data_IF_635315853970
#
_entry.id   IF_635315853970
#
_cell.length_a   1.000
_cell.length_b   1.000
_cell.length_c   1.000
_cell.angle_alpha   90.00
_cell.angle_beta   90.00
_cell.angle_gamma   90.00
#
_symmetry.space_group_name_H-M   'P 1'
#
loop_
_entity.id
_entity.type
_entity.pdbx_description
1 polymer ?
#
# COMPACT_ATOMS: atom_id res chain seq x y z
N UNK A 1 0.73 -0.63 -1.11
CA UNK A 1 2.32 0.44 -1.26
C UNK A 1 3.55 -0.78 -1.33
N UNK A 2 4.60 -0.84 -2.18
CA UNK A 2 5.39 -1.16 -2.49
C UNK A 2 6.94 -0.84 -1.84
N UNK A 3 7.19 -1.72 -1.10
CA UNK A 3 8.35 -1.16 -0.32
C UNK A 3 9.96 -1.67 -1.28
N UNK A 4 10.56 -1.63 -1.78
CA UNK A 4 12.17 -1.38 -2.45
C UNK A 4 13.47 -0.97 -1.52
N UNK A 5 13.79 -2.26 -1.12
CA UNK A 5 15.30 -1.79 -0.42
C UNK A 5 16.66 -1.00 -1.70
N UNK A 6 16.87 -0.01 -1.10
CA UNK A 6 17.76 0.14 -2.08
C UNK A 6 19.54 0.19 -1.85
N UNK A 7 19.25 0.52 0.14
CA UNK A 7 20.60 0.14 0.79
C UNK A 7 20.29 -0.67 2.25
N UNK A 8 21.08 -0.66 3.02
CA UNK A 8 20.80 -1.33 4.15
C UNK A 8 20.23 0.54 5.02
N UNK A 9 20.43 1.52 4.46
CA UNK A 9 20.30 2.56 5.32
C UNK A 9 18.77 3.68 4.55
N UNK A 10 18.57 2.94 3.16
CA UNK A 10 17.72 3.66 2.79
C UNK A 10 16.83 2.77 2.09
N UNK A 11 15.42 3.11 2.16
CA UNK A 11 14.16 2.28 1.50
C UNK A 11 13.14 2.95 0.46
N UNK A 12 12.91 2.42 -0.46
CA UNK A 12 12.26 3.34 -1.90
C UNK A 12 10.57 2.85 -1.20
N UNK A 13 9.65 3.67 -0.79
CA UNK A 13 8.41 2.92 -0.49
C UNK A 13 7.27 3.91 -1.64
N UNK A 14 6.63 2.94 -2.64
CA UNK A 14 5.66 3.78 -3.12
C UNK A 14 3.70 3.78 -2.28
N UNK A 15 4.01 4.85 -2.18
CA UNK A 15 2.55 5.51 -1.30
C UNK A 15 1.63 6.11 -2.31
N UNK A 16 0.13 5.72 -2.17
CA UNK A 16 -0.94 6.44 -3.01
C UNK A 16 -1.38 7.10 -1.88
N UNK A 17 -1.01 8.65 -2.04
CA UNK A 17 -1.71 9.90 -1.35
C UNK A 17 -3.00 10.32 -1.84
N UNK A 18 -3.74 11.17 -0.88
CA UNK A 18 -4.97 12.13 -1.37
C UNK A 18 -4.44 12.83 -2.60
N UNK A 19 -3.66 13.96 -1.96
CA UNK A 19 -3.19 14.82 -2.78
C UNK A 19 -2.29 14.73 -3.98
N UNK A 20 -1.81 13.88 -3.98
CA UNK A 20 -0.98 13.30 -5.41
C UNK A 20 -0.49 12.21 -6.18
N UNK A 21 -1.75 11.65 -5.43
CA UNK A 21 -1.98 10.22 -6.07
C UNK A 21 -0.74 9.39 -5.80
N UNK A 22 -0.19 8.57 -6.86
CA UNK A 22 0.97 7.70 -6.45
C UNK A 22 2.42 8.46 -6.26
N UNK A 23 3.11 8.26 -5.31
CA UNK A 23 4.64 9.20 -4.91
C UNK A 23 5.34 8.37 -4.11
N UNK A 24 6.95 8.34 -4.70
CA UNK A 24 8.11 7.61 -4.33
C UNK A 24 8.77 8.64 -3.21
N UNK A 25 8.98 7.62 -1.93
CA UNK A 25 8.92 8.12 -0.95
C UNK A 25 10.63 7.87 -1.04
N UNK A 26 11.42 7.98 -0.26
CA UNK A 26 12.84 7.73 0.12
C UNK A 26 12.59 7.98 1.67
N UNK A 27 13.01 6.62 2.51
CA UNK A 27 12.88 6.36 4.02
C UNK A 27 14.30 6.09 4.33
N UNK A 28 15.15 7.28 4.88
CA UNK A 28 16.40 7.17 5.48
C UNK A 28 16.02 5.60 7.01
N UNK A 29 16.67 4.97 7.01
CA UNK A 29 17.17 4.14 8.26
C UNK A 29 17.48 4.84 9.40
N UNK A 30 17.16 4.89 10.31
CA UNK A 30 18.30 5.58 11.65
C UNK A 30 19.43 4.88 12.36
N UNK A 31 19.89 4.29 11.53
CA UNK A 31 21.48 3.97 12.52
C UNK A 31 22.74 4.23 11.90
N UNK A 32 22.48 5.22 11.67
CA UNK A 32 23.85 6.36 11.40
C UNK A 32 24.19 6.90 12.41
N UNK A 33 25.15 6.97 13.35
CA UNK A 33 25.87 7.89 14.30
C UNK A 33 26.02 9.54 14.32
N UNK A 34 25.05 10.02 13.41
CA UNK A 34 25.42 11.48 12.87
C UNK A 34 24.23 12.32 13.95
N UNK A 35 24.80 13.67 14.42
CA UNK A 35 24.46 14.38 15.78
C UNK A 35 23.24 15.36 15.01
N UNK A 36 22.43 14.53 14.23
CA UNK A 36 21.07 14.99 13.99
C UNK A 36 20.00 13.68 14.03
N UNK A 37 19.62 13.82 14.99
CA UNK A 37 18.41 12.84 15.33
C UNK A 37 16.98 13.42 14.78
N UNK A 38 16.73 13.02 13.45
CA UNK A 38 15.44 13.02 12.65
C UNK A 38 14.60 11.71 13.37
N UNK A 39 13.64 12.23 13.75
CA UNK A 39 13.15 11.03 15.00
C UNK A 39 12.50 9.92 13.60
N UNK A 40 13.34 9.04 13.77
CA UNK A 40 13.75 7.70 12.78
C UNK A 40 11.81 7.60 12.93
N UNK A 41 12.08 7.73 11.21
CA UNK A 41 10.74 6.79 11.45
C UNK A 41 10.57 5.15 11.31
N UNK A 42 9.50 4.81 12.06
CA UNK A 42 9.47 3.57 12.21
C UNK A 42 9.02 2.61 11.54
N UNK A 43 10.16 1.65 11.17
CA UNK A 43 9.65 0.87 9.70
C UNK A 43 8.56 -0.20 9.58
N UNK A 44 8.14 -0.39 11.00
CA UNK A 44 7.58 -1.22 11.29
C UNK A 44 5.79 -0.90 10.62
N UNK A 45 5.57 0.13 10.97
CA UNK A 45 4.39 0.90 10.39
C UNK A 45 4.53 0.58 8.79
N UNK A 46 5.04 0.37 8.18
CA UNK A 46 5.74 0.69 6.60
C UNK A 46 5.54 -0.61 6.00
N UNK A 47 3.87 -1.61 6.38
CA UNK A 47 3.21 -2.36 5.74
C UNK A 47 2.44 -2.47 4.62
N UNK A 48 2.37 -3.31 3.83
CA UNK A 48 0.98 -3.52 2.91
C UNK A 48 -0.51 -2.88 3.40
N UNK A 49 -1.34 -2.21 2.44
CA UNK A 49 -2.48 -1.69 2.99
C UNK A 49 -2.16 -0.42 4.44
N UNK A 50 -0.98 -0.16 4.80
CA UNK A 50 -1.12 0.49 6.00
C UNK A 50 -1.56 2.34 5.50
N UNK A 51 -2.63 2.26 6.41
CA UNK A 51 -3.02 3.66 6.29
C UNK A 51 -2.36 4.65 7.08
N UNK A 52 -1.72 5.78 6.08
CA UNK A 52 -0.14 6.26 7.57
C UNK A 52 -0.95 8.07 6.93
N UNK A 53 -0.63 8.59 8.10
CA UNK A 53 -0.62 10.01 8.08
C UNK A 53 1.27 10.15 8.01
N UNK A 54 1.48 11.43 6.81
CA UNK A 54 2.73 11.77 6.39
C UNK A 54 3.62 12.96 6.32
N UNK A 55 4.46 12.66 6.29
CA UNK A 55 5.04 14.65 6.35
C UNK A 55 6.07 13.93 5.42
N UNK A 56 6.36 15.19 4.19
CA UNK A 56 7.81 14.74 3.52
C UNK A 56 7.38 16.01 2.87
N UNK A 57 9.21 15.64 2.09
CA UNK A 57 9.28 16.85 1.44
C UNK A 57 9.82 16.42 0.15
N UNK A 58 9.88 17.15 -1.08
CA UNK A 58 9.45 17.20 -2.50
C UNK A 58 10.96 17.22 -2.76
N UNK A 59 12.21 16.07 -3.64
CA UNK A 59 13.28 16.32 -3.80
C UNK A 59 13.31 16.89 -4.80
N UNK A 60 14.03 18.37 -4.82
CA UNK A 60 14.26 19.75 -6.11
C UNK A 60 14.44 18.35 -7.58
N UNK A 61 13.52 18.62 -8.95
CA UNK A 61 14.76 18.01 -9.58
C UNK A 61 13.99 16.67 -9.64
N UNK A 62 12.92 15.75 -9.31
CA UNK A 62 12.97 14.43 -8.44
C UNK A 62 11.55 14.01 -8.37
N UNK A 63 10.80 13.30 -9.41
CA UNK A 63 9.78 12.35 -9.15
C UNK A 63 9.60 11.60 -7.31
N UNK A 64 10.64 12.22 -6.44
CA UNK A 64 10.81 11.35 -5.17
C UNK A 64 10.68 12.79 -4.04
N UNK A 65 10.33 11.74 -2.81
CA UNK A 65 10.30 12.58 -1.79
C UNK A 65 10.76 12.18 -0.59
N UNK A 66 11.47 12.75 0.38
CA UNK A 66 11.60 12.69 0.77
C UNK A 66 11.09 12.52 2.74
N UNK A 67 10.62 11.31 3.08
CA UNK A 67 9.83 11.19 4.25
C UNK A 67 10.26 11.74 5.57
N UNK A 68 9.76 12.72 6.47
CA UNK A 68 10.22 13.00 7.31
C UNK A 68 9.57 12.27 8.66
N UNK A 69 8.13 12.10 8.69
CA UNK A 69 7.44 11.76 9.82
C UNK A 69 6.41 10.73 9.30
N UNK A 70 6.16 9.68 9.92
CA UNK A 70 4.72 8.78 9.54
C UNK A 70 4.38 8.43 10.53
N UNK A 71 3.02 8.09 10.93
CA UNK A 71 2.55 7.53 12.05
C UNK A 71 1.18 6.73 10.96
N UNK A 72 0.43 6.16 11.66
CA UNK A 72 -0.60 4.75 11.76
C UNK A 72 -2.11 6.37 11.52
N UNK A 73 -2.69 6.36 10.78
CA UNK A 73 -4.09 7.00 10.95
C UNK A 73 -5.07 6.28 10.95
N UNK A 74 -4.86 5.34 10.56
CA UNK A 74 -5.59 3.97 10.91
C UNK A 74 -4.83 2.98 12.07
N UNK A 75 -5.21 2.25 12.94
CA UNK A 75 -4.70 1.35 13.67
C UNK A 75 -5.30 -0.16 13.64
N UNK A 76 -4.82 -1.10 12.98
CA UNK A 76 -5.74 -2.17 12.16
C UNK A 76 -5.85 -3.36 13.26
N UNK A 77 -6.80 -3.73 13.79
CA UNK A 77 -7.48 -4.71 15.18
C UNK A 77 -6.66 -5.95 14.86
N UNK A 78 -7.27 -6.24 13.36
CA UNK A 78 -7.37 -8.20 13.27
C UNK A 78 -6.30 -8.80 12.11
N UNK A 79 -6.30 -7.61 10.89
CA UNK A 79 -5.23 -7.30 10.14
C UNK A 79 -3.52 -7.90 10.83
N UNK A 80 -3.18 -7.07 11.88
CA UNK A 80 -1.98 -7.77 12.19
C UNK A 80 -1.95 -9.21 12.74
N UNK A 81 -2.82 -9.41 12.77
CA UNK A 81 -2.97 -11.00 13.29
C UNK A 81 -3.31 -12.15 12.65
N UNK A 82 -4.07 -11.95 11.76
CA UNK A 82 -4.63 -13.10 10.55
C UNK A 82 -4.11 -13.08 9.54
N UNK A 83 -3.20 -14.08 9.35
CA UNK A 83 -2.41 -14.25 7.83
C UNK A 83 -3.46 -14.42 6.94
N UNK A 84 -4.26 -15.09 6.87
CA UNK A 84 -5.58 -14.88 5.82
C UNK A 84 -5.32 -13.43 5.18
N UNK A 85 -5.94 -12.40 6.06
CA UNK A 85 -6.07 -11.01 6.33
C UNK A 85 -4.66 -10.07 5.63
N UNK A 86 -3.67 -10.77 6.08
CA UNK A 86 -2.30 -10.19 5.55
C UNK A 86 -1.84 -10.53 4.18
N UNK A 87 -2.37 -11.88 3.46
CA UNK A 87 -2.59 -12.15 2.35
C UNK A 87 -3.23 -11.46 1.55
N UNK A 88 -4.79 -11.42 1.83
CA UNK A 88 -5.84 -10.41 1.18
C UNK A 88 -4.44 -9.24 0.91
N UNK A 89 -4.44 -8.12 2.16
CA UNK A 89 -3.52 -7.09 1.88
C UNK A 89 -2.60 -6.94 0.95
N UNK A 90 -1.15 -7.87 0.89
CA UNK A 90 -0.38 -8.08 0.17
C UNK A 90 -1.43 -8.08 -1.65
N UNK A 91 -2.57 -8.71 -1.99
CA UNK A 91 -2.98 -9.04 -3.23
C UNK A 91 -3.44 -7.78 -3.06
N UNK A 92 -4.04 -7.01 -2.64
CA UNK A 92 -4.44 -5.43 -2.42
C UNK A 92 -3.63 -4.57 -2.97
N UNK A 93 -2.63 -4.62 -1.93
CA UNK A 93 -1.35 -3.78 -2.02
C UNK A 93 -0.64 -3.86 -3.76
N UNK A 94 -0.59 -4.99 -4.04
CA UNK A 94 0.60 -5.15 -5.35
C UNK A 94 -0.70 -4.56 -6.28
N UNK A 95 -1.83 -5.04 -6.32
CA UNK A 95 -3.12 -4.58 -7.34
C UNK A 95 -2.83 -3.00 -7.65
N UNK A 96 -2.85 -2.45 -6.87
CA UNK A 96 -2.92 -1.15 -6.73
C UNK A 96 -2.04 -0.52 -7.05
N UNK A 97 -0.82 -1.27 -6.69
CA UNK A 97 0.15 -1.02 -7.06
C UNK A 97 0.78 -1.10 -8.98
N UNK A 98 0.36 -2.02 -9.25
CA UNK A 98 0.34 -2.64 -10.84
C UNK A 98 -0.26 -1.60 -11.33
N UNK A 99 -1.98 -1.29 -11.18
CA UNK A 99 -3.27 -0.55 -11.40
C UNK A 99 -2.92 0.59 -11.33
N UNK A 100 -2.45 1.57 -10.51
CA UNK A 100 -2.53 3.06 -10.44
C UNK A 100 -1.36 3.45 -11.15
N UNK A 101 -0.61 3.54 -12.09
CA UNK A 101 0.16 3.38 -12.73
C UNK A 101 0.33 5.20 -12.98
N UNK A 102 -0.75 6.12 -12.96
CA UNK A 102 -0.39 7.43 -12.77
C UNK A 102 -0.49 8.47 -11.90
N UNK A 103 0.17 9.51 -11.60
CA UNK A 103 0.53 10.37 -10.63
C UNK A 103 -0.76 11.21 -10.22
N UNK A 104 -2.00 10.79 -11.21
CA UNK A 104 -2.75 11.86 -10.44
C UNK A 104 -3.75 10.83 -9.41
N UNK A 105 -3.96 11.65 -8.84
CA UNK A 105 -5.06 12.14 -7.39
C UNK A 105 -6.24 11.28 -7.63
N UNK A 106 -7.07 10.77 -7.30
CA UNK A 106 -8.82 10.48 -7.30
C UNK A 106 -9.13 10.31 -5.95
N UNK A 107 -10.03 11.26 -5.65
CA UNK A 107 -10.62 11.18 -4.16
C UNK A 107 -11.34 9.78 -4.12
N UNK A 108 -12.35 9.67 -5.17
CA UNK A 108 -12.93 8.43 -4.61
C UNK A 108 -12.46 7.19 -4.79
N UNK A 109 -10.98 7.06 -5.91
CA UNK A 109 -9.91 6.13 -5.58
C UNK A 109 -9.37 5.68 -4.38
N UNK A 110 -9.13 6.98 -2.85
CA UNK A 110 -8.55 7.19 -2.10
C UNK A 110 -9.55 6.71 -0.87
N UNK A 111 -10.98 7.47 -0.85
CA UNK A 111 -11.58 6.79 -0.19
C UNK A 111 -12.22 5.00 -0.63
N UNK A 112 -12.19 4.67 -1.28
CA UNK A 112 -12.36 3.21 -1.76
C UNK A 112 -11.59 2.59 -1.14
N UNK A 113 -9.98 2.76 -1.11
CA UNK A 113 -8.97 2.39 -0.78
C UNK A 113 -8.71 2.35 0.73
N UNK A 114 -9.36 3.75 1.64
CA UNK A 114 -9.45 3.27 2.92
C UNK A 114 -10.67 2.72 3.37
N UNK A 115 -11.63 2.95 2.75
CA UNK A 115 -13.01 1.86 2.90
C UNK A 115 -12.22 0.46 2.94
N UNK A 116 -11.99 -0.17 2.10
CA UNK A 116 -11.35 -1.61 1.88
C UNK A 116 -10.39 -2.00 3.27
N UNK A 117 -9.54 -1.07 3.72
CA UNK A 117 -8.53 -0.88 4.64
C UNK A 117 -9.41 -1.50 6.01
N UNK A 118 -10.71 -0.80 6.29
CA UNK A 118 -11.43 -0.98 7.11
C UNK A 118 -11.93 -2.48 7.00
N UNK A 119 -12.73 -2.64 5.61
CA UNK A 119 -13.23 -3.82 5.68
C UNK A 119 -12.73 -5.25 5.73
N UNK A 120 -11.48 -4.60 5.04
CA UNK A 120 -10.76 -6.18 4.95
C UNK A 120 -10.33 -6.57 6.88
N UNK A 121 -10.00 -5.23 8.04
CA UNK A 121 -9.68 -5.47 9.17
C UNK A 121 -10.85 -6.51 9.89
N UNK A 122 -12.36 -5.42 9.68
CA UNK A 122 -13.57 -5.54 10.43
C UNK A 122 -14.05 -6.63 10.36
N UNK A 123 -14.46 -6.85 8.82
CA UNK A 123 -14.97 -8.00 8.28
C UNK A 123 -15.29 -9.42 8.90
N UNK A 124 -16.31 -9.93 9.36
CA UNK A 124 -16.47 -11.72 10.09
C UNK A 124 -15.98 -12.30 8.68
N UNK A 125 -16.34 -12.33 7.52
CA UNK A 125 -16.04 -13.32 6.58
C UNK A 125 -15.28 -12.73 5.35
N UNK A 126 -14.12 -12.35 5.02
CA UNK A 126 -13.36 -12.08 3.82
C UNK A 126 -13.06 -13.02 2.37
N UNK A 127 -13.69 -13.87 2.68
CA UNK A 127 -13.86 -15.00 1.35
C UNK A 127 -14.50 -14.01 0.12
N UNK A 128 -15.04 -13.18 0.44
CA UNK A 128 -15.34 -12.23 -1.07
C UNK A 128 -14.59 -11.10 -1.67
N UNK A 129 -13.82 -10.46 -0.39
CA UNK A 129 -13.30 -9.25 -0.47
C UNK A 129 -12.28 -9.45 -1.93
N UNK A 130 -11.64 -10.23 -1.65
CA UNK A 130 -10.88 -9.80 -3.13
C UNK A 130 -11.36 -9.94 -3.97
N UNK A 131 -12.50 -10.72 -4.79
CA UNK A 131 -13.35 -10.01 -6.34
C UNK A 131 -14.01 -9.38 -6.03
N UNK A 132 -14.91 -8.55 -4.84
CA UNK A 132 -14.91 -7.33 -5.17
C UNK A 132 -14.46 -6.35 -5.04
N UNK A 133 -13.38 -6.39 -4.21
CA UNK A 133 -11.85 -5.32 -4.83
C UNK A 133 -11.88 -5.35 -6.07
N UNK A 134 -11.46 -6.47 -6.68
CA UNK A 134 -11.12 -5.75 -8.13
C UNK A 134 -12.20 -5.70 -8.95
N UNK A 135 -13.45 -5.87 -8.82
CA UNK A 135 -14.37 -5.68 -9.28
C UNK A 135 -14.69 -3.85 -9.64
N UNK A 136 -14.74 -3.57 -8.51
CA UNK A 136 -15.56 -2.06 -8.00
C UNK A 136 -13.84 -1.43 -8.44
N UNK A 137 -12.92 -1.63 -8.10
CA UNK A 137 -11.63 -1.21 -8.87
C UNK A 137 -11.59 -0.73 -10.39
N UNK A 138 -11.85 -1.70 -10.84
CA UNK A 138 -11.86 -1.70 -12.10
C UNK A 138 -13.25 -1.13 -12.56
N UNK A 139 -14.34 -0.61 -11.81
CA UNK A 139 -15.46 -0.20 -12.54
C UNK A 139 -14.74 1.35 -12.19
N UNK A 140 -13.85 1.83 -10.96
CA UNK A 140 -13.35 2.91 -10.57
C UNK A 140 -12.62 3.54 -11.42
N UNK A 141 -11.70 2.50 -12.22
CA UNK A 141 -10.51 3.08 -13.24
C UNK A 141 -11.42 2.96 -14.26
N UNK A 142 -12.51 2.74 -14.97
CA UNK A 142 -13.27 3.23 -16.09
C UNK A 142 -13.24 1.83 -16.67
N UNK A 143 -12.96 0.79 -15.85
CA UNK A 143 -13.08 -0.41 -17.23
C UNK A 143 -13.97 -1.38 -17.39
N UNK A 144 -15.11 -1.06 -16.97
CA UNK A 144 -16.22 -1.50 -17.14
C UNK A 144 -16.32 -2.94 -16.45
N UNK A 145 -16.05 -2.93 -15.72
CA UNK A 145 -16.27 -4.12 -14.62
C UNK A 145 -15.28 -5.55 -15.32
N UNK A 146 -14.87 -5.62 -16.48
CA UNK A 146 -14.33 -6.33 -16.56
C UNK A 146 -13.14 -6.53 -16.38
N UNK A 147 -12.40 -7.65 -15.47
CA UNK A 147 -11.08 -7.36 -15.13
C UNK A 147 -10.10 -7.58 -15.76
N UNK A 148 -9.62 -6.77 -15.95
CA UNK A 148 -8.00 -6.61 -16.72
C UNK A 148 -7.08 -8.17 -16.85
N UNK A 149 -6.43 -8.55 -18.29
CA UNK A 149 -5.55 -9.53 -17.66
C UNK A 149 -4.34 -9.51 -16.89
N UNK A 150 -3.92 -8.42 -16.29
CA UNK A 150 -2.91 -8.37 -14.95
C UNK A 150 -3.87 -8.87 -13.88
N UNK A 151 -5.17 -8.32 -13.80
CA UNK A 151 -5.85 -8.69 -12.78
C UNK A 151 -6.61 -10.40 -12.20
N UNK A 152 -6.20 -11.12 -13.14
CA UNK A 152 -6.55 -12.49 -13.51
C UNK A 152 -4.97 -13.14 -12.96
N UNK A 153 -4.43 -12.58 -13.51
CA UNK A 153 -2.85 -13.40 -12.99
C UNK A 153 -2.32 -12.74 -12.04
N UNK A 154 -2.67 -12.02 -11.34
CA UNK A 154 -2.62 -11.40 -9.77
C UNK A 154 -3.27 -12.21 -9.07
N UNK A 155 -4.54 -12.46 -9.33
CA UNK A 155 -5.74 -13.93 -8.77
C UNK A 155 -4.78 -14.41 -8.67
N UNK A 156 -4.00 -15.61 -9.85
CA UNK A 156 -3.85 -16.45 -9.56
C UNK A 156 -2.55 -16.52 -8.99
N UNK A 157 -1.73 -16.08 -8.84
CA UNK A 157 -0.35 -15.72 -8.40
C UNK A 157 -0.71 -15.71 -6.66
N UNK A 158 -1.93 -15.04 -6.16
CA UNK A 158 -2.09 -14.82 -5.51
C UNK A 158 -2.67 -16.08 -4.92
N UNK A 159 -3.21 -17.08 -5.07
CA UNK A 159 -4.13 -18.28 -4.79
C UNK A 159 -3.13 -19.37 -4.39
N UNK A 160 -2.14 -19.28 -5.83
CA UNK A 160 -0.82 -20.12 -5.65
C UNK A 160 -0.13 -20.43 -4.41
N UNK A 161 0.07 -18.91 -4.12
CA UNK A 161 1.27 -18.33 -3.05
C UNK A 161 0.38 -19.01 -1.66
N UNK A 162 -1.26 -18.80 -1.62
CA UNK A 162 -1.76 -19.17 -0.25
C UNK A 162 -1.85 -20.99 -0.39
N UNK A 163 -1.84 -21.79 -1.00
CA UNK A 163 -1.70 -22.94 -1.41
C UNK A 163 -0.09 -23.61 -0.84
N UNK A 164 0.82 -23.07 -1.31
CA UNK A 164 1.92 -23.41 -1.07
C UNK A 164 2.63 -23.57 0.23
N UNK A 165 1.42 -22.44 0.80
CA UNK A 165 1.96 -21.90 2.76
C UNK A 165 1.23 -23.12 3.28
N UNK A 166 0.44 -24.23 2.60
CA UNK A 166 -0.71 -25.17 3.46
C UNK A 166 0.27 -26.08 3.67
#
# INVERSE_FOLDING_TARGET
MAIQRKSDSASLVHIYTREYGKVLYMVYGGNGGGRKRSRGINRNILTPLSWLEIEGDELSGKSLHSMKFAQLHYVPQHLSFDVRRQCLAMFMAETLYKTLRHPLSDDRVFDYICNQIVELDTSDSIEHISSQFVSQLSELLGYGGEPLEEFQNLRSAALLNMLSTS
#
